data_IF_290244489380
#
_entry.id   IF_290244489380
#
_cell.length_a   1.000
_cell.length_b   1.000
_cell.length_c   1.000
_cell.angle_alpha   90.00
_cell.angle_beta   90.00
_cell.angle_gamma   90.00
#
_symmetry.space_group_name_H-M   'P 1'
#
loop_
_entity.id
_entity.type
_entity.pdbx_description
1 polymer ?
#
# COMPACT_ATOMS: atom_id res chain seq x y z
N UNK A 1 3.00 -20.05 -13.85
CA UNK A 1 4.32 -19.95 -12.50
C UNK A 1 4.16 -21.23 -11.60
N UNK A 2 5.40 -21.61 -11.18
CA UNK A 2 5.27 -22.81 -9.90
C UNK A 2 3.98 -22.50 -8.64
N UNK A 3 3.25 -23.65 -8.72
CA UNK A 3 2.27 -23.45 -7.72
C UNK A 3 2.43 -24.59 -6.62
N UNK A 4 2.67 -24.23 -5.18
CA UNK A 4 2.27 -22.72 -4.79
C UNK A 4 3.59 -21.53 -4.81
N UNK A 5 3.22 -20.59 -4.98
CA UNK A 5 4.22 -19.45 -5.30
C UNK A 5 4.18 -19.04 -3.86
N UNK A 6 5.00 -19.39 -3.38
CA UNK A 6 5.40 -18.33 -1.93
C UNK A 6 5.12 -17.36 -1.08
N UNK A 7 5.27 -16.50 -2.42
CA UNK A 7 4.65 -14.91 -2.36
C UNK A 7 2.95 -14.70 -1.64
N UNK A 8 2.34 -16.22 -1.88
CA UNK A 8 0.70 -16.13 -1.87
C UNK A 8 0.71 -16.50 -0.20
N UNK A 9 1.59 -17.21 -0.11
CA UNK A 9 1.12 -17.60 1.53
C UNK A 9 1.29 -16.87 2.50
N UNK A 10 0.21 -16.62 3.04
CA UNK A 10 -0.25 -15.49 3.89
C UNK A 10 -0.48 -14.03 3.31
N UNK A 11 -1.39 -14.32 2.38
CA UNK A 11 -1.48 -12.66 1.65
C UNK A 11 -2.19 -12.37 2.04
N UNK A 12 -2.17 -10.83 2.29
CA UNK A 12 -3.55 -10.20 3.44
C UNK A 12 -3.18 -8.89 2.86
N UNK A 13 -4.53 -8.56 2.12
CA UNK A 13 -4.86 -7.19 1.95
C UNK A 13 -6.46 -6.60 2.84
N UNK A 14 -5.98 -5.87 3.49
CA UNK A 14 -6.84 -5.63 4.40
C UNK A 14 -6.37 -3.84 5.02
N UNK A 15 -7.59 -3.14 5.34
CA UNK A 15 -7.37 -1.81 6.26
C UNK A 15 -7.54 -1.00 5.13
N UNK A 16 -7.92 -1.38 3.72
CA UNK A 16 -7.76 -0.31 2.50
C UNK A 16 -8.74 0.34 2.09
N UNK A 17 -9.20 1.18 1.60
CA UNK A 17 -9.67 2.12 1.06
C UNK A 17 -9.98 2.30 -0.64
N UNK A 18 -11.14 1.60 -1.22
CA UNK A 18 -9.99 1.24 -2.67
C UNK A 18 -11.49 1.99 -3.23
N UNK A 19 -11.99 2.75 -4.53
CA UNK A 19 -12.90 3.41 -4.71
C UNK A 19 -12.66 3.64 -5.99
N UNK A 20 -13.28 2.17 -7.25
CA UNK A 20 -13.19 2.58 -8.58
C UNK A 20 -14.24 2.16 -9.06
N UNK A 21 -15.49 2.79 -8.61
CA UNK A 21 -16.81 2.90 -8.83
C UNK A 21 -18.04 2.17 -8.26
N UNK A 22 -18.86 1.54 -8.97
CA UNK A 22 -20.10 1.19 -7.78
C UNK A 22 -19.83 -0.12 -7.45
N UNK A 23 -20.45 -0.13 -6.29
CA UNK A 23 -20.43 -1.30 -5.41
C UNK A 23 -20.63 -2.95 -5.75
N UNK A 24 -21.36 -2.75 -7.08
CA UNK A 24 -21.20 -4.19 -7.69
C UNK A 24 -19.90 -4.48 -8.75
N UNK A 25 -18.98 -3.18 -9.20
CA UNK A 25 -18.26 -3.47 -10.00
C UNK A 25 -16.86 -4.49 -9.62
N UNK A 26 -16.88 -5.64 -10.25
CA UNK A 26 -16.10 -6.84 -10.66
C UNK A 26 -14.61 -6.10 -9.87
N UNK A 27 -13.84 -7.32 -8.65
CA UNK A 27 -12.95 -6.87 -8.09
C UNK A 27 -11.68 -7.56 -9.17
N UNK A 28 -11.86 -8.16 -10.07
CA UNK A 28 -10.56 -8.75 -10.97
C UNK A 28 -9.88 -9.66 -10.21
N UNK A 29 -10.59 -10.48 -9.34
CA UNK A 29 -9.79 -11.73 -9.00
C UNK A 29 -10.95 -12.85 -9.04
N UNK A 30 -10.09 -14.47 -9.00
CA UNK A 30 -10.89 -15.43 -8.97
C UNK A 30 -10.08 -16.49 -9.61
N UNK A 31 -10.97 -17.46 -10.37
CA UNK A 31 -10.15 -18.40 -11.03
C UNK A 31 -9.60 -18.25 -11.87
N UNK A 32 -9.71 -17.13 -12.49
CA UNK A 32 -8.63 -16.81 -13.71
C UNK A 32 -8.38 -15.66 -13.22
N UNK A 33 -7.53 -14.65 -11.85
CA UNK A 33 -6.68 -14.03 -11.30
C UNK A 33 -6.14 -14.69 -10.08
N UNK A 34 -5.68 -13.92 -9.40
CA UNK A 34 -4.77 -13.96 -8.18
C UNK A 34 -6.17 -13.80 -7.07
N UNK A 35 -5.60 -14.16 -5.85
CA UNK A 35 -6.31 -14.41 -4.81
C UNK A 35 -7.78 -15.49 -4.84
N UNK A 36 -7.45 -16.58 -5.39
CA UNK A 36 -8.52 -17.80 -5.74
C UNK A 36 -9.09 -17.96 -4.63
N UNK A 37 -10.44 -18.50 -4.84
CA UNK A 37 -11.59 -18.72 -3.98
C UNK A 37 -11.16 -19.46 -3.02
N UNK A 38 -10.25 -20.75 -3.08
CA UNK A 38 -9.61 -21.56 -2.23
C UNK A 38 -8.45 -20.83 -1.28
N UNK A 39 -7.99 -19.37 -1.74
CA UNK A 39 -6.71 -19.28 -0.61
C UNK A 39 -7.28 -18.30 0.42
N UNK A 40 -7.09 -19.15 1.70
CA UNK A 40 -7.45 -18.80 2.86
C UNK A 40 -7.10 -17.60 3.33
N UNK A 41 -6.69 -16.85 3.07
CA UNK A 41 -5.84 -15.53 3.56
C UNK A 41 -6.34 -14.22 2.36
N UNK A 42 -6.69 -14.58 0.99
CA UNK A 42 -7.26 -13.79 -0.08
C UNK A 42 -7.78 -14.48 -1.02
N UNK A 43 -8.61 -14.33 -1.30
CA UNK A 43 -9.81 -14.51 -1.19
C UNK A 43 -11.02 -13.18 -1.77
N UNK A 44 -12.27 -13.38 -2.46
CA UNK A 44 -13.36 -12.34 -2.86
C UNK A 44 -13.76 -11.80 -1.17
N UNK A 45 -14.20 -12.87 -0.76
CA UNK A 45 -14.75 -12.75 0.68
C UNK A 45 -14.25 -11.51 1.19
N UNK A 46 -13.30 -12.36 1.49
CA UNK A 46 -12.22 -11.46 2.72
C UNK A 46 -11.85 -10.10 2.14
N UNK A 47 -11.35 -10.13 0.73
CA UNK A 47 -11.20 -8.54 0.24
C UNK A 47 -12.54 -7.75 0.28
N UNK A 48 -13.31 -8.17 0.48
CA UNK A 48 -14.90 -7.43 0.57
C UNK A 48 -14.99 -6.84 2.27
N UNK A 49 -14.31 -8.31 3.06
CA UNK A 49 -14.95 -8.15 4.44
C UNK A 49 -13.88 -7.53 5.51
N UNK A 50 -12.25 -7.33 4.66
CA UNK A 50 -11.31 -6.74 5.47
C UNK A 50 -10.74 -5.33 4.80
N UNK A 51 -12.02 -4.59 3.73
CA UNK A 51 -11.31 -3.57 3.19
C UNK A 51 -12.88 -2.93 2.20
N UNK A 52 -12.45 -1.37 2.75
CA UNK A 52 -13.80 -0.66 2.39
C UNK A 52 -13.23 -0.51 0.40
N UNK A 53 -13.84 -1.29 -0.09
CA UNK A 53 -14.19 -1.34 -2.00
C UNK A 53 -15.21 -1.02 -1.78
N UNK A 54 -15.62 0.17 -2.79
CA UNK A 54 -16.64 0.70 -3.35
C UNK A 54 -17.88 0.86 -2.43
N UNK A 55 -17.77 0.68 -1.32
CA UNK A 55 -18.64 1.52 -0.03
C UNK A 55 -18.28 2.76 0.49
N UNK A 56 -17.13 3.20 0.73
CA UNK A 56 -16.63 4.82 1.14
C UNK A 56 -16.28 5.12 0.06
N UNK A 57 -16.68 6.58 -0.27
CA UNK A 57 -15.68 7.45 -1.63
C UNK A 57 -15.12 8.25 -0.84
N UNK A 58 -13.36 8.82 -0.90
CA UNK A 58 -12.76 9.08 -0.07
C UNK A 58 -13.26 10.67 -1.03
N UNK A 59 -13.15 11.48 0.12
CA UNK A 59 -13.66 12.66 -0.31
C UNK A 59 -12.40 13.64 -0.37
N UNK A 60 -11.92 14.25 -1.72
CA UNK A 60 -10.22 14.53 -1.85
C UNK A 60 -10.52 16.07 -2.01
N UNK A 61 -9.71 17.18 -1.41
CA UNK A 61 -9.85 18.12 -1.70
C UNK A 61 -9.71 19.06 -2.89
N UNK A 62 -8.97 18.67 -3.74
CA UNK A 62 -9.29 19.34 -5.24
C UNK A 62 -8.38 18.49 -6.23
N UNK A 63 -9.23 17.62 -6.23
CA UNK A 63 -8.60 16.28 -7.39
C UNK A 63 -8.32 16.96 -8.52
N UNK A 64 -9.20 17.92 -9.42
CA UNK A 64 -9.11 18.59 -10.54
C UNK A 64 -8.13 19.49 -11.11
N UNK A 65 -7.42 20.09 -9.48
CA UNK A 65 -6.05 20.84 -9.44
C UNK A 65 -5.19 19.71 -9.19
N UNK A 66 -5.42 18.77 -9.02
CA UNK A 66 -4.21 17.52 -8.94
C UNK A 66 -3.60 17.61 -7.28
N UNK A 67 -4.98 18.02 -5.91
CA UNK A 67 -4.79 18.20 -4.58
C UNK A 67 -5.45 16.83 -4.68
N UNK A 68 -5.07 15.51 -4.17
CA UNK A 68 -5.88 14.39 -3.72
C UNK A 68 -5.32 14.49 -2.04
N UNK A 69 -4.97 15.46 -1.54
CA UNK A 69 -5.74 15.31 0.16
C UNK A 69 -6.80 14.91 0.48
N UNK A 70 -7.17 13.75 1.41
CA UNK A 70 -8.51 13.61 1.92
C UNK A 70 -8.61 14.85 2.59
N UNK A 71 -10.18 15.01 2.74
CA UNK A 71 -10.30 16.26 2.49
C UNK A 71 -10.87 16.04 4.65
N UNK A 72 -11.85 15.23 4.53
CA UNK A 72 -12.15 14.64 5.61
C UNK A 72 -11.56 13.19 6.20
N UNK A 73 -10.56 12.87 6.89
CA UNK A 73 -9.93 11.68 7.39
C UNK A 73 -11.27 11.24 8.49
N UNK A 74 -12.08 11.44 8.61
CA UNK A 74 -12.46 11.16 9.96
C UNK A 74 -14.17 10.00 9.25
N UNK A 75 -14.28 10.22 7.95
CA UNK A 75 -15.16 9.83 7.61
C UNK A 75 -14.95 8.52 6.39
N UNK A 76 -13.35 8.17 6.87
CA UNK A 76 -12.91 6.87 6.55
C UNK A 76 -12.73 6.01 7.42
N UNK A 77 -12.57 4.56 7.08
CA UNK A 77 -12.46 3.55 8.23
C UNK A 77 -10.94 3.95 8.80
N UNK A 78 -10.88 3.37 9.92
CA UNK A 78 -9.59 3.21 10.75
C UNK A 78 -8.22 2.52 10.14
N UNK A 79 -7.70 3.21 9.60
CA UNK A 79 -6.29 1.93 8.92
C UNK A 79 -5.81 1.11 9.71
N UNK A 80 -5.63 -0.14 9.26
CA UNK A 80 -5.09 -1.23 9.96
C UNK A 80 -3.41 -0.94 10.15
N UNK A 81 -3.06 -1.50 11.11
CA UNK A 81 -1.92 -1.47 11.18
C UNK A 81 -1.22 -2.62 10.27
N UNK A 82 -0.23 -2.06 9.78
CA UNK A 82 1.41 -2.87 8.70
C UNK A 82 1.93 -3.85 8.96
N UNK A 83 1.81 -5.25 9.53
CA UNK A 83 2.49 -6.16 9.89
C UNK A 83 3.91 -6.13 10.07
N UNK A 84 4.78 -6.38 10.81
CA UNK A 84 6.48 -6.27 10.89
C UNK A 84 6.16 -7.59 9.81
N UNK A 85 7.60 -7.61 8.90
CA UNK A 85 7.59 -8.66 8.79
C UNK A 85 8.19 -9.91 9.65
N UNK A 86 7.84 -11.28 9.00
CA UNK A 86 8.38 -12.51 9.95
C UNK A 86 9.47 -12.38 9.93
N UNK A 87 10.16 -13.01 11.06
CA UNK A 87 11.69 -13.54 11.28
C UNK A 87 11.86 -14.51 9.73
N UNK A 88 12.70 -13.90 8.47
CA UNK A 88 12.90 -14.85 7.25
C UNK A 88 13.89 -15.87 7.42
N UNK A 89 14.25 -16.40 8.71
CA UNK A 89 15.36 -17.16 9.29
C UNK A 89 14.58 -18.75 8.86
N UNK A 90 13.75 -18.96 7.63
CA UNK A 90 13.93 -20.49 7.76
C UNK A 90 13.95 -20.58 5.68
N UNK A 91 14.71 -19.09 5.19
CA UNK A 91 14.92 -19.37 3.84
C UNK A 91 16.47 -19.40 3.52
N UNK A 92 16.82 -20.02 2.34
CA UNK A 92 18.13 -20.75 1.98
C UNK A 92 18.05 -20.34 0.57
N UNK A 93 19.07 -19.58 -0.01
CA UNK A 93 20.31 -18.78 1.13
C UNK A 93 19.45 -17.56 2.16
N UNK A 94 20.27 -17.47 3.35
CA UNK A 94 19.71 -16.13 4.31
C UNK A 94 19.68 -14.73 3.20
N UNK A 95 18.76 -14.21 3.58
CA UNK A 95 18.25 -12.91 2.67
C UNK A 95 19.14 -12.03 3.85
N UNK A 96 19.49 -10.74 3.27
CA UNK A 96 20.40 -9.70 4.29
C UNK A 96 19.60 -9.40 5.18
N UNK A 97 20.37 -8.97 6.53
CA UNK A 97 19.86 -8.67 7.63
C UNK A 97 19.45 -7.47 7.90
N UNK A 98 17.94 -6.81 7.30
CA UNK A 98 17.50 -5.74 7.00
C UNK A 98 16.96 -5.05 8.28
N UNK A 99 16.12 -3.45 8.51
CA UNK A 99 15.33 -3.49 9.23
C UNK A 99 13.94 -4.50 8.95
N UNK A 100 13.34 -5.13 9.90
CA UNK A 100 12.43 -5.68 9.79
C UNK A 100 10.73 -4.95 10.26
N UNK A 101 11.14 -3.98 10.77
CA UNK A 101 10.04 -3.01 10.93
C UNK A 101 9.30 -2.49 9.58
N UNK A 102 8.23 -2.06 10.00
CA UNK A 102 7.43 -1.87 8.97
C UNK A 102 7.04 0.25 8.91
N UNK A 103 7.66 0.48 10.07
CA UNK A 103 7.08 1.68 10.52
C UNK A 103 7.68 2.67 9.78
N UNK A 104 6.33 3.57 9.05
CA UNK A 104 6.62 5.01 8.59
C UNK A 104 6.20 6.09 9.02
N UNK A 105 7.93 6.94 9.47
CA UNK A 105 7.46 7.44 10.30
C UNK A 105 7.30 9.24 10.24
N UNK A 106 7.13 9.07 8.98
CA UNK A 106 7.72 10.42 7.95
C UNK A 106 6.49 10.43 7.03
N UNK A 107 5.64 11.35 6.79
CA UNK A 107 4.91 11.36 5.63
C UNK A 107 5.03 11.87 4.24
N UNK A 108 4.68 12.43 2.74
CA UNK A 108 4.97 12.58 1.90
C UNK A 108 5.57 14.53 2.04
N UNK A 109 4.95 15.16 3.08
CA UNK A 109 5.32 16.21 3.22
C UNK A 109 6.76 16.32 4.28
N UNK A 110 6.91 15.03 4.75
CA UNK A 110 8.01 15.41 5.71
C UNK A 110 7.49 15.61 7.15
N UNK A 111 6.28 15.56 7.34
CA UNK A 111 5.36 15.40 8.83
C UNK A 111 6.10 14.30 9.55
N UNK A 112 6.01 14.37 10.69
CA UNK A 112 5.94 13.06 11.40
C UNK A 112 4.85 12.71 11.52
N UNK A 113 4.61 10.81 11.54
CA UNK A 113 3.51 9.77 11.78
C UNK A 113 3.22 9.53 12.97
N UNK A 114 2.63 9.16 13.21
CA UNK A 114 2.17 8.14 14.44
C UNK A 114 1.66 7.14 14.18
N UNK A 115 2.63 6.26 13.84
CA UNK A 115 2.14 5.03 12.91
C UNK A 115 1.25 5.13 11.86
N UNK A 116 0.34 4.19 11.63
CA UNK A 116 -0.67 4.04 11.17
C UNK A 116 -2.40 5.41 11.72
N UNK A 117 -1.85 6.67 11.45
CA UNK A 117 -3.09 7.81 12.43
C UNK A 117 -3.89 8.28 11.32
N UNK A 118 -3.14 8.09 9.77
CA UNK A 118 -4.30 8.33 8.59
C UNK A 118 -4.36 7.98 7.41
N UNK A 119 -5.33 7.38 6.65
CA UNK A 119 -5.26 7.21 5.13
C UNK A 119 -4.37 7.71 4.47
N UNK A 120 -3.92 7.37 3.54
CA UNK A 120 -3.37 8.48 2.48
C UNK A 120 -1.66 8.71 2.92
N UNK A 121 -1.24 9.69 1.47
CA UNK A 121 0.29 9.84 2.14
C UNK A 121 0.84 11.17 3.03
N UNK A 122 -0.49 11.53 3.91
CA UNK A 122 -0.38 12.59 4.67
C UNK A 122 -0.35 12.24 6.25
N UNK A 123 0.17 12.73 6.99
CA UNK A 123 -0.24 12.09 8.57
C UNK A 123 -1.28 13.52 8.88
N UNK A 124 -1.21 13.53 10.26
CA UNK A 124 -2.47 14.57 11.06
C UNK A 124 -1.09 15.77 11.04
N UNK A 125 0.31 15.78 10.95
CA UNK A 125 0.31 17.50 11.06
C UNK A 125 -0.16 18.23 9.24
N UNK A 126 -0.28 19.54 9.68
CA UNK A 126 -0.35 20.62 8.86
C UNK A 126 0.74 21.11 8.04
N UNK A 127 0.70 20.45 7.02
CA UNK A 127 2.10 20.69 6.25
C UNK A 127 1.24 21.98 5.22
N UNK A 128 2.20 23.13 5.17
CA UNK A 128 1.68 24.22 4.16
C UNK A 128 1.98 23.39 2.70
N UNK A 129 1.35 23.29 2.17
CA UNK A 129 1.03 22.58 0.75
C UNK A 129 2.83 23.05 0.00
N UNK A 130 3.57 22.77 -0.17
CA UNK A 130 4.83 22.46 -0.72
C UNK A 130 4.47 22.64 -1.69
N UNK A 131 4.96 23.27 -3.21
CA UNK A 131 4.61 22.99 -4.62
C UNK A 131 5.59 21.53 -4.76
N UNK A 132 4.67 20.94 -5.96
CA UNK A 132 5.15 19.82 -6.08
C UNK A 132 6.88 19.72 -6.07
N UNK A 133 7.60 18.85 -5.56
CA UNK A 133 8.92 18.39 -5.90
C UNK A 133 9.20 18.13 -7.01
N UNK A 134 9.83 18.62 -7.66
CA UNK A 134 10.73 18.49 -8.92
C UNK A 134 11.13 17.12 -9.10
N UNK A 135 10.64 17.41 -10.56
CA UNK A 135 10.65 15.31 -10.73
C UNK A 135 12.49 14.87 -10.39
N UNK A 136 13.18 16.29 -10.38
CA UNK A 136 14.35 15.99 -9.79
C UNK A 136 14.93 15.62 -8.67
N UNK A 137 13.93 15.89 -8.08
CA UNK A 137 14.14 15.76 -6.06
C UNK A 137 13.64 14.07 -5.48
N UNK A 138 12.90 13.75 -6.58
CA UNK A 138 12.90 12.18 -6.22
C UNK A 138 13.66 12.16 -6.30
N UNK A 139 14.16 11.35 -4.86
CA UNK A 139 15.49 10.21 -4.80
C UNK A 139 14.77 8.90 -5.18
N UNK A 140 14.52 8.68 -6.06
CA UNK A 140 14.24 7.36 -6.85
C UNK A 140 15.36 6.55 -6.04
N UNK A 141 14.91 4.80 -5.74
CA UNK A 141 15.66 4.09 -5.33
C UNK A 141 16.96 4.44 -6.24
N UNK A 142 18.08 3.77 -5.47
CA UNK A 142 19.16 3.62 -6.23
C UNK A 142 18.86 2.81 -7.57
N UNK A 143 19.41 3.53 -8.52
CA UNK A 143 19.39 3.03 -9.61
C UNK A 143 20.37 2.22 -10.19
N UNK A 144 19.77 0.99 -10.68
CA UNK A 144 21.27 -0.19 -10.37
C UNK A 144 21.35 -0.02 -12.22
N UNK A 145 22.20 0.82 -12.09
CA UNK A 145 23.18 0.73 -13.60
C UNK A 145 23.52 -0.32 -13.58
N UNK A 146 23.27 -0.97 -14.82
CA UNK A 146 23.60 -2.58 -15.33
C UNK A 146 25.12 -1.91 -15.69
N UNK A 147 26.07 -2.39 -15.15
CA UNK A 147 27.35 -1.91 -16.24
C UNK A 147 27.20 -2.38 -17.49
N UNK A 148 27.81 -2.01 -17.86
CA UNK A 148 28.37 -2.19 -19.25
C UNK A 148 29.34 -3.26 -19.79
N UNK A 149 28.57 -4.03 -20.72
CA UNK A 149 29.81 -5.27 -20.66
C UNK A 149 31.34 -4.74 -21.23
N UNK A 150 31.52 -5.45 -20.53
CA UNK A 150 33.28 -5.03 -21.17
C UNK A 150 33.99 -5.15 -22.30
N UNK A 151 34.80 -4.55 -22.61
CA UNK A 151 35.73 -4.73 -24.30
C UNK A 151 36.59 -5.55 -23.84
#
# INVERSE_FOLDING_TARGET
>A
VPSPAHTDDNLRIAGNVIWNGPADHALGVGEDGGCLTANPTCNAAQLLADNAINTVEPHLVDPAAGNFRVANGAELPAPLPQPDFPAWDALLPPVPQGALNTVVTVDYAGNTRAGADRVGAFGSGEATPSPTPDLTDRVFLPQVVNGAPGQ
#
